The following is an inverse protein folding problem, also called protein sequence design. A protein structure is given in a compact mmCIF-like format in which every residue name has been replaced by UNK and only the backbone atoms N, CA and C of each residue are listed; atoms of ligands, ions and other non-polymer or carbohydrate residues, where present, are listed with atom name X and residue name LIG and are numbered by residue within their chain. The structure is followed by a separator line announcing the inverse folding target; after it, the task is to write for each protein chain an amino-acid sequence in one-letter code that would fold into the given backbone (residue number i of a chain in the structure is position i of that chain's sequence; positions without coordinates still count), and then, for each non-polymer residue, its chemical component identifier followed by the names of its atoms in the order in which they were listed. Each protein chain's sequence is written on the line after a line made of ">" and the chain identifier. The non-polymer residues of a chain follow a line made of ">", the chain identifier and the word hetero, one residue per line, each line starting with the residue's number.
data_IF_868704529430
#
_entry.id   IF_868704529430
#
_cell.length_a   1.000
_cell.length_b   1.000
_cell.length_c   1.000
_cell.angle_alpha   90.00
_cell.angle_beta   90.00
_cell.angle_gamma   90.00
#
_symmetry.space_group_name_H-M   'P 1'
#
loop_
_entity.id
_entity.type
_entity.pdbx_description
1 polymer ?
#
# COMPACT_ATOMS: atom_id res chain seq x y z
N UNK A 1 -9.11 13.03 -12.63
CA UNK A 1 -9.36 11.90 -13.06
C UNK A 1 -10.35 11.21 -13.35
N UNK A 2 -10.91 11.23 -14.59
CA UNK A 2 -12.23 10.24 -14.88
C UNK A 2 -12.48 9.31 -14.23
N UNK A 3 -13.43 8.83 -14.06
CA UNK A 3 -14.16 7.28 -13.24
C UNK A 3 -14.39 6.48 -14.49
N UNK A 4 -13.70 5.77 -14.98
CA UNK A 4 -14.38 4.90 -16.53
C UNK A 4 -15.02 3.54 -15.79
N UNK A 5 -15.80 2.94 -16.47
CA UNK A 5 -17.13 2.23 -16.12
C UNK A 5 -15.90 1.02 -16.59
N UNK A 6 -15.95 0.00 -16.35
CA UNK A 6 -15.06 -1.34 -16.54
C UNK A 6 -15.54 -2.67 -15.96
N UNK A 7 -16.03 -3.81 -16.86
CA UNK A 7 -16.30 -4.83 -16.36
C UNK A 7 -14.76 -6.05 -16.12
N UNK A 8 -14.80 -6.54 -15.07
CA UNK A 8 -13.97 -7.12 -14.89
C UNK A 8 -14.83 -8.34 -13.88
N UNK A 9 -14.22 -9.50 -14.34
CA UNK A 9 -14.26 -10.83 -13.24
C UNK A 9 -12.85 -10.58 -12.27
N UNK A 10 -13.32 -11.08 -11.03
CA UNK A 10 -12.48 -10.75 -9.62
C UNK A 10 -12.97 -11.85 -8.90
N UNK A 11 -11.97 -12.67 -8.31
CA UNK A 11 -12.55 -13.17 -6.83
C UNK A 11 -13.60 -12.94 -5.70
N UNK A 12 -14.32 -13.44 -5.07
CA UNK A 12 -15.51 -12.44 -4.04
C UNK A 12 -14.47 -12.86 -3.09
N UNK A 13 -13.69 -13.60 -2.45
CA UNK A 13 -12.58 -13.82 -1.54
C UNK A 13 -11.63 -12.95 -1.09
N UNK A 14 -11.47 -12.02 -2.01
CA UNK A 14 -10.34 -11.68 -1.99
C UNK A 14 -11.33 -9.72 -1.47
N UNK A 15 -11.95 -9.65 -2.43
CA UNK A 15 -12.65 -8.28 -2.31
C UNK A 15 -13.49 -8.31 -1.22
N UNK A 16 -14.00 -9.64 0.10
CA UNK A 16 -14.15 -9.40 1.33
C UNK A 16 -13.24 -9.12 2.31
N UNK A 17 -12.11 -9.67 1.84
CA UNK A 17 -10.94 -10.02 2.67
C UNK A 17 -10.40 -8.44 2.84
N UNK A 18 -10.67 -7.85 2.09
CA UNK A 18 -10.24 -6.43 1.59
C UNK A 18 -10.94 -5.55 2.47
N UNK A 19 -12.22 -6.03 2.34
CA UNK A 19 -13.45 -5.00 3.18
C UNK A 19 -13.37 -4.86 4.46
N UNK A 20 -13.08 -6.79 4.95
CA UNK A 20 -13.11 -6.68 6.58
C UNK A 20 -11.51 -5.70 6.84
N UNK A 21 -10.89 -5.99 6.14
CA UNK A 21 -9.47 -5.57 6.69
C UNK A 21 -9.53 -4.44 6.65
N UNK A 22 -9.79 -3.23 5.57
CA UNK A 22 -10.03 -1.79 5.99
C UNK A 22 -11.34 -1.19 6.13
N UNK A 23 -12.37 -1.59 6.23
CA UNK A 23 -13.31 -1.63 6.86
C UNK A 23 -14.19 -0.74 5.47
N UNK A 24 -13.93 -1.09 4.28
CA UNK A 24 -15.03 -0.45 3.23
C UNK A 24 -16.19 -1.32 3.26
N UNK A 25 -17.23 -0.36 2.45
CA UNK A 25 -18.17 -1.38 2.48
C UNK A 25 -18.77 -2.10 0.86
N UNK A 26 -17.94 -1.51 -0.05
CA UNK A 26 -18.41 -1.61 -1.52
C UNK A 26 -17.61 -2.51 -2.01
N UNK A 27 -17.56 -3.24 -3.10
CA UNK A 27 -17.02 -3.57 -4.01
C UNK A 27 -16.12 -2.98 -4.88
N UNK A 28 -16.29 -1.97 -5.18
CA UNK A 28 -16.35 -0.51 -5.66
C UNK A 28 -14.72 -0.11 -4.77
N UNK A 29 -14.90 0.42 -3.44
CA UNK A 29 -14.38 0.87 -2.58
C UNK A 29 -13.13 0.04 -2.41
N UNK A 30 -12.96 -1.45 -2.12
CA UNK A 30 -12.66 -2.24 -1.89
C UNK A 30 -10.56 -2.18 -3.61
N UNK A 31 -12.07 -2.08 -4.53
CA UNK A 31 -10.89 -2.11 -5.96
C UNK A 31 -10.19 -0.74 -6.27
N UNK A 32 -10.63 0.56 -5.72
CA UNK A 32 -10.59 1.40 -5.64
C UNK A 32 -9.34 1.49 -4.60
N UNK A 33 -9.58 1.24 -3.59
CA UNK A 33 -8.16 0.57 -1.84
C UNK A 33 -7.06 0.54 -2.63
N UNK A 34 -7.53 -0.98 -3.08
CA UNK A 34 -6.36 -1.70 -4.00
C UNK A 34 -5.78 -1.26 -5.31
N UNK A 35 -5.84 -0.84 -5.91
CA UNK A 35 -5.38 0.05 -6.74
C UNK A 35 -4.69 1.44 -6.51
N UNK A 36 -5.31 2.47 -5.59
CA UNK A 36 -4.17 3.40 -4.75
C UNK A 36 -2.81 2.85 -4.09
N UNK A 37 -3.47 1.08 -3.61
CA UNK A 37 -2.60 0.69 -2.26
C UNK A 37 -1.23 0.57 -3.64
N UNK A 38 -1.42 -0.49 -4.64
CA UNK A 38 -0.71 -0.71 -5.79
C UNK A 38 0.07 0.26 -6.66
N UNK A 39 -1.14 1.24 -7.01
CA UNK A 39 -0.65 2.58 -8.00
C UNK A 39 -0.34 3.70 -6.73
N UNK A 40 0.04 3.63 -5.35
CA UNK A 40 0.33 4.15 -4.36
C UNK A 40 1.63 5.02 -4.53
N UNK A 41 1.84 6.15 -4.96
CA UNK A 41 3.23 6.61 -5.76
C UNK A 41 4.49 6.30 -5.26
N UNK A 42 5.18 5.60 -5.70
CA UNK A 42 6.50 5.64 -5.52
C UNK A 42 7.32 6.76 -5.29
N UNK A 43 7.75 7.05 -4.12
CA UNK A 43 8.24 8.65 -4.20
C UNK A 43 9.17 8.79 -5.65
N UNK A 44 8.36 9.89 -6.59
CA UNK A 44 9.55 9.80 -7.82
C UNK A 44 11.00 10.23 -7.49
N UNK A 45 11.68 9.84 -8.23
CA UNK A 45 13.67 9.99 -8.20
C UNK A 45 13.55 10.99 -7.63
N UNK A 46 13.05 12.51 -8.29
CA UNK A 46 13.00 13.88 -7.53
C UNK A 46 12.35 14.30 -6.20
N UNK A 47 11.77 13.39 -5.91
CA UNK A 47 10.93 13.75 -4.77
C UNK A 47 12.22 13.46 -3.76
N UNK A 48 12.43 11.70 -3.93
CA UNK A 48 13.52 11.38 -3.23
C UNK A 48 14.59 11.65 -3.13
N UNK A 49 15.47 12.26 -3.84
CA UNK A 49 16.52 13.22 -3.99
C UNK A 49 16.58 14.43 -3.24
N UNK A 50 14.63 15.48 -3.38
CA UNK A 50 15.05 16.31 -2.59
C UNK A 50 14.50 15.86 -1.02
N UNK A 51 14.04 15.04 -1.08
CA UNK A 51 14.30 14.58 0.73
C UNK A 51 15.68 13.98 1.29
N UNK A 52 16.69 14.17 0.11
CA UNK A 52 18.38 14.10 0.37
C UNK A 52 18.38 14.74 2.32
N UNK A 53 18.71 14.46 3.32
CA UNK A 53 19.23 15.19 4.23
C UNK A 53 17.94 15.42 4.73
N UNK A 54 16.70 15.38 4.92
CA UNK A 54 15.48 15.12 5.65
C UNK A 54 15.51 15.07 7.31
N UNK A 55 16.72 13.64 7.13
CA UNK A 55 16.40 12.56 8.73
C UNK A 55 15.34 12.45 9.05
N UNK A 56 14.86 11.88 7.72
CA UNK A 56 12.88 11.24 8.57
C UNK A 56 13.27 10.56 9.30
N UNK A 57 14.26 9.65 9.12
CA UNK A 57 14.43 8.47 10.06
C UNK A 57 14.50 8.79 11.76
N UNK A 58 13.94 8.09 12.71
CA UNK A 58 14.37 8.47 13.88
C UNK A 58 15.74 8.26 14.80
N UNK A 59 16.01 7.54 15.34
CA UNK A 59 17.18 5.99 16.02
C UNK A 59 16.85 5.26 15.23
N UNK A 60 18.01 4.69 14.45
CA UNK A 60 17.76 3.44 13.47
C UNK A 60 17.82 2.65 14.76
N UNK A 61 17.03 1.92 14.69
CA UNK A 61 17.03 0.25 15.85
C UNK A 61 18.06 -0.38 15.66
N UNK A 62 18.69 -0.58 16.17
CA UNK A 62 19.77 -1.83 16.97
C UNK A 62 19.38 -2.88 15.77
N UNK A 63 20.82 -3.34 15.14
CA UNK A 63 20.58 -4.84 14.35
C UNK A 63 20.40 -5.92 14.63
N UNK A 64 19.23 -6.51 14.82
CA UNK A 64 18.77 -7.65 15.18
C UNK A 64 18.87 -8.90 14.51
N UNK A 65 19.62 -9.92 14.65
CA UNK A 65 19.61 -11.21 13.92
C UNK A 65 18.40 -11.78 14.01
N UNK A 66 17.70 -12.92 13.27
CA UNK A 66 16.93 -13.66 13.54
C UNK A 66 16.96 -14.34 14.46
N UNK A 67 15.94 -14.13 15.23
CA UNK A 67 15.72 -14.55 16.67
C UNK A 67 15.69 -16.21 16.65
N UNK A 68 16.22 -17.07 17.03
CA UNK A 68 16.69 -18.62 16.78
C UNK A 68 17.54 -19.24 16.36
N UNK A 69 18.57 -18.38 15.96
CA UNK A 69 19.98 -19.48 15.80
C UNK A 69 20.51 -19.77 17.21
N UNK A 70 20.14 -21.20 17.84
CA UNK A 70 20.88 -21.85 18.78
C UNK A 70 21.89 -22.34 18.12
#
# INVERSE_FOLDING_TARGET
>A
MARVRTNIEIEEVYVEEIKDRYGVHTKTEAVDLALRHLAGQPVTREQALAMRGAHATGAVPADAGPRGAA
#
